data_IF_697367618704
#
_entry.id   IF_697367618704
#
_cell.length_a   1.000
_cell.length_b   1.000
_cell.length_c   1.000
_cell.angle_alpha   90.00
_cell.angle_beta   90.00
_cell.angle_gamma   90.00
#
_symmetry.space_group_name_H-M   'P 1'
#
loop_
_entity.id
_entity.type
_entity.pdbx_description
1 polymer ?
#
# COMPACT_ATOMS: atom_id res chain seq x y z
N UNK A 1 -7.35 -26.41 36.32
CA UNK A 1 -6.43 -25.09 36.09
C UNK A 1 -6.90 -24.22 36.74
N UNK A 2 -5.98 -23.32 37.16
CA UNK A 2 -6.30 -21.56 37.85
C UNK A 2 -5.67 -20.84 36.28
N UNK A 3 -6.76 -20.20 35.49
CA UNK A 3 -6.32 -19.44 34.60
C UNK A 3 -6.81 -17.69 35.02
N UNK A 4 -6.14 -17.02 33.99
CA UNK A 4 -6.45 -15.77 33.99
C UNK A 4 -7.80 -15.32 33.28
N UNK A 5 -8.66 -14.72 33.80
CA UNK A 5 -9.42 -14.43 32.97
C UNK A 5 -10.24 -12.85 33.40
N UNK A 6 -10.68 -12.31 32.14
CA UNK A 6 -10.52 -10.69 32.17
C UNK A 6 -11.49 -10.30 31.28
N UNK A 7 -12.43 -9.48 31.02
CA UNK A 7 -13.20 -8.83 30.13
C UNK A 7 -13.07 -7.23 29.54
N UNK A 8 -13.38 -7.01 28.44
CA UNK A 8 -13.44 -5.66 27.80
C UNK A 8 -14.76 -5.52 27.29
N UNK A 9 -15.60 -3.89 27.35
CA UNK A 9 -16.71 -3.55 26.71
C UNK A 9 -16.43 -3.37 25.03
N UNK A 10 -15.38 -2.75 25.06
CA UNK A 10 -14.87 -2.83 23.89
C UNK A 10 -13.22 -3.23 22.99
N UNK A 11 -13.22 -4.18 21.95
CA UNK A 11 -12.48 -4.96 21.21
C UNK A 11 -10.96 -3.97 21.31
N UNK A 12 -10.78 -2.68 21.12
CA UNK A 12 -9.55 -1.65 21.60
C UNK A 12 -8.91 -1.56 22.84
N UNK A 13 -9.68 -2.21 23.61
CA UNK A 13 -9.00 -2.49 25.06
C UNK A 13 -8.76 -3.91 25.41
N UNK A 14 -8.78 -4.64 24.69
CA UNK A 14 -8.51 -5.64 24.72
C UNK A 14 -7.40 -6.16 25.33
N UNK A 15 -6.64 -5.73 24.13
CA UNK A 15 -5.18 -5.58 24.30
C UNK A 15 -4.29 -5.61 25.95
N UNK A 16 -5.06 -4.23 25.97
CA UNK A 16 -4.27 -3.30 27.01
C UNK A 16 -4.93 -4.27 28.88
N UNK A 17 -6.61 -4.63 28.55
CA UNK A 17 -6.50 -5.87 29.76
C UNK A 17 -6.36 -7.09 29.60
N UNK A 18 -5.94 -7.67 28.37
CA UNK A 18 -5.13 -9.64 28.82
C UNK A 18 -3.74 -8.96 28.96
N UNK A 19 -3.28 -8.01 28.66
CA UNK A 19 -1.85 -7.81 29.28
C UNK A 19 -1.55 -7.47 30.57
N UNK A 20 -2.60 -6.61 30.83
CA UNK A 20 -2.51 -6.53 32.37
C UNK A 20 -2.98 -7.68 33.38
N UNK A 21 -3.34 -8.31 32.68
CA UNK A 21 -3.68 -9.59 33.39
C UNK A 21 -3.12 -10.69 33.45
N UNK A 22 -2.30 -10.80 32.54
CA UNK A 22 -0.91 -11.86 32.09
C UNK A 22 -0.18 -11.11 33.07
N UNK A 23 0.37 -9.98 32.80
CA UNK A 23 1.50 -9.56 34.25
C UNK A 23 1.05 -9.51 35.58
N UNK A 24 0.41 -9.24 35.70
CA UNK A 24 -0.01 -9.74 37.10
C UNK A 24 -0.14 -10.87 37.61
N UNK A 25 -0.54 -11.85 36.49
CA UNK A 25 -0.46 -13.41 36.87
C UNK A 25 0.75 -14.32 36.98
N UNK A 26 1.07 -13.73 36.12
CA UNK A 26 2.97 -13.92 35.37
C UNK A 26 4.30 -13.63 36.92
N UNK A 27 3.59 -12.51 37.36
CA UNK A 27 4.45 -11.42 37.66
C UNK A 27 5.84 -11.02 36.97
N UNK A 28 5.12 -10.60 35.60
CA UNK A 28 6.29 -9.69 34.84
C UNK A 28 5.49 -8.49 34.51
N UNK A 29 7.04 -7.84 33.38
CA UNK A 29 6.33 -6.68 33.09
C UNK A 29 5.35 -6.77 31.74
N UNK A 30 4.61 -6.23 31.61
CA UNK A 30 3.32 -5.88 30.40
C UNK A 30 3.49 -5.82 29.05
N UNK A 31 4.67 -5.42 28.74
CA UNK A 31 5.87 -5.40 27.43
C UNK A 31 6.06 -6.42 27.05
N UNK A 32 6.95 -7.53 28.22
CA UNK A 32 7.80 -8.70 28.10
C UNK A 32 7.46 -9.90 27.19
N UNK A 33 6.27 -9.74 26.64
CA UNK A 33 5.11 -10.68 25.51
C UNK A 33 4.37 -10.02 24.77
N UNK A 34 4.55 -10.85 23.71
CA UNK A 34 3.38 -10.48 22.67
C UNK A 34 2.02 -10.74 22.73
N UNK A 35 1.03 -10.18 22.48
CA UNK A 35 -0.55 -9.96 22.37
C UNK A 35 -1.07 -10.04 20.98
N UNK A 36 -1.77 -11.21 20.35
CA UNK A 36 -2.65 -11.33 19.19
C UNK A 36 -3.68 -11.61 19.96
N UNK A 37 -4.95 -10.55 19.64
CA UNK A 37 -6.18 -10.70 19.68
C UNK A 37 -7.20 -11.04 18.73
N UNK A 38 -7.38 -12.40 18.18
CA UNK A 38 -8.15 -13.02 17.06
C UNK A 38 -9.98 -12.97 17.83
N UNK A 39 -10.76 -12.30 17.12
CA UNK A 39 -12.01 -12.51 17.34
C UNK A 39 -12.97 -13.57 16.85
N UNK A 40 -13.28 -14.53 17.77
CA UNK A 40 -13.80 -15.58 17.58
C UNK A 40 -15.00 -15.09 17.12
N UNK A 41 -15.48 -15.09 16.10
CA UNK A 41 -16.78 -14.67 15.69
C UNK A 41 -18.08 -16.06 15.31
N UNK A 42 -19.57 -16.17 15.10
CA UNK A 42 -20.56 -16.94 14.77
C UNK A 42 -19.82 -17.17 13.32
N UNK A 43 -20.47 -18.83 12.61
CA UNK A 43 -19.52 -18.80 11.48
C UNK A 43 -20.38 -18.13 10.35
N UNK A 44 -21.77 -17.59 10.55
CA UNK A 44 -22.41 -17.05 9.68
C UNK A 44 -21.69 -15.94 9.46
N UNK A 45 -21.14 -15.23 10.84
CA UNK A 45 -20.60 -14.13 10.32
C UNK A 45 -19.14 -13.78 9.87
N UNK A 46 -18.66 -14.84 10.01
CA UNK A 46 -16.62 -14.91 9.85
C UNK A 46 -17.30 -14.80 8.08
N UNK A 47 -17.73 -15.42 7.32
CA UNK A 47 -18.10 -15.55 5.67
C UNK A 47 -18.33 -14.24 5.30
N UNK A 48 -19.40 -13.48 6.26
CA UNK A 48 -19.63 -11.79 5.99
C UNK A 48 -18.59 -11.10 6.09
N UNK A 49 -17.93 -10.77 7.10
CA UNK A 49 -16.49 -10.24 7.54
C UNK A 49 -15.61 -10.45 6.56
N UNK A 50 -14.76 -11.72 6.19
CA UNK A 50 -13.90 -12.20 5.34
C UNK A 50 -14.08 -12.00 3.94
N UNK A 51 -15.81 -11.93 3.31
CA UNK A 51 -16.39 -10.76 2.07
C UNK A 51 -15.88 -9.49 2.24
N UNK A 52 -16.53 -9.02 3.14
CA UNK A 52 -16.36 -7.47 3.45
C UNK A 52 -15.39 -7.08 3.39
N UNK A 53 -13.98 -7.69 4.13
CA UNK A 53 -12.83 -7.51 3.93
C UNK A 53 -11.97 -7.75 2.64
N UNK A 54 -12.44 -8.67 1.92
CA UNK A 54 -11.99 -9.11 0.75
C UNK A 54 -12.61 -7.89 -0.49
N UNK A 55 -13.69 -7.59 -0.62
CA UNK A 55 -13.83 -6.48 -1.81
C UNK A 55 -13.48 -4.60 -0.98
N UNK A 56 -13.20 -4.82 0.00
CA UNK A 56 -12.74 -3.02 0.68
C UNK A 56 -11.40 -3.44 -0.13
N UNK A 57 -10.59 -4.06 -0.33
CA UNK A 57 -9.18 -4.51 -0.55
C UNK A 57 -9.13 -4.55 -2.11
N UNK A 58 -9.96 -5.13 -2.60
CA UNK A 58 -9.81 -4.98 -3.94
C UNK A 58 -10.40 -3.45 -4.35
N UNK A 59 -11.51 -2.74 -3.92
CA UNK A 59 -12.04 -1.76 -4.27
C UNK A 59 -10.91 -0.60 -3.56
N UNK A 60 -10.03 -0.75 -2.83
CA UNK A 60 -8.59 -0.04 -2.71
C UNK A 60 -7.74 0.22 -3.75
N UNK A 61 -7.57 -1.46 -4.74
CA UNK A 61 -6.56 -1.22 -5.90
C UNK A 61 -7.41 -0.94 -6.83
N UNK A 62 -8.47 -1.58 -7.25
CA UNK A 62 -9.06 -1.06 -8.53
C UNK A 62 -9.06 0.26 -8.82
N UNK A 63 -8.95 1.68 -8.18
CA UNK A 63 -8.92 3.31 -8.84
C UNK A 63 -7.38 3.18 -9.66
N UNK A 64 -6.58 2.51 -9.36
CA UNK A 64 -4.86 2.87 -9.38
C UNK A 64 -5.22 2.16 -10.56
N UNK A 65 -5.73 0.96 -10.55
CA UNK A 65 -5.56 0.37 -12.24
C UNK A 65 -5.97 0.79 -12.94
N UNK A 66 -7.57 1.34 -13.04
CA UNK A 66 -8.14 2.22 -13.81
C UNK A 66 -7.66 3.17 -14.18
N UNK A 67 -7.03 3.71 -13.55
CA UNK A 67 -6.03 5.08 -13.81
C UNK A 67 -4.61 5.04 -14.86
N UNK A 68 -4.24 4.20 -14.48
CA UNK A 68 -2.78 3.05 -15.59
C UNK A 68 -3.54 2.81 -16.52
N UNK A 69 -4.96 2.00 -16.85
CA UNK A 69 -5.16 1.20 -18.13
C UNK A 69 -5.75 2.41 -19.03
N UNK A 70 -6.29 3.84 -18.10
CA UNK A 70 -6.83 4.96 -19.10
C UNK A 70 -5.80 5.72 -19.26
N UNK A 71 -4.98 5.72 -18.59
CA UNK A 71 -3.57 6.65 -19.17
C UNK A 71 -3.32 6.27 -20.52
N UNK A 72 -2.43 4.57 -20.28
CA UNK A 72 -1.68 3.61 -21.50
C UNK A 72 -3.33 3.88 -22.40
N UNK A 73 -4.40 3.67 -22.51
CA UNK A 73 -5.41 3.61 -23.95
C UNK A 73 -5.04 5.18 -24.23
N UNK A 74 -5.25 6.09 -23.00
CA UNK A 74 -5.16 7.45 -23.91
C UNK A 74 -4.20 8.30 -24.46
N UNK A 75 -2.87 7.04 -24.34
CA UNK A 75 -1.70 7.81 -25.21
C UNK A 75 -1.63 7.14 -26.23
N UNK A 76 -2.34 5.42 -26.42
CA UNK A 76 -2.21 5.02 -27.78
C UNK A 76 -3.07 5.31 -28.83
N UNK A 77 -4.62 5.90 -28.31
CA UNK A 77 -5.44 6.56 -29.18
C UNK A 77 -4.89 7.95 -29.64
N UNK A 78 -4.20 8.55 -29.18
CA UNK A 78 -3.68 10.04 -29.09
C UNK A 78 -2.50 9.86 -30.02
N UNK A 79 -1.40 9.15 -29.87
CA UNK A 79 0.08 8.83 -30.07
C UNK A 79 0.20 8.00 -31.50
N UNK A 80 -0.54 6.96 -31.27
CA UNK A 80 -0.56 5.87 -32.08
C UNK A 80 -1.69 5.99 -33.11
N UNK A 81 -2.85 6.07 -32.75
CA UNK A 81 -3.91 6.18 -33.94
C UNK A 81 -4.51 7.27 -33.96
N UNK A 82 -3.44 8.70 -33.66
CA UNK A 82 -3.68 10.02 -34.44
C UNK A 82 -5.14 10.22 -33.88
N UNK A 83 -5.97 10.38 -32.72
CA UNK A 83 -7.43 10.73 -32.42
C UNK A 83 -6.92 11.78 -31.90
N UNK A 84 -8.19 12.82 -32.53
CA UNK A 84 -8.11 13.92 -31.12
C UNK A 84 -8.23 13.76 -29.59
N UNK A 85 -8.23 14.60 -29.03
CA UNK A 85 -8.26 14.34 -27.61
C UNK A 85 -9.49 14.65 -27.16
N UNK A 86 -10.34 15.19 -28.25
CA UNK A 86 -11.97 14.48 -27.97
C UNK A 86 -12.62 13.80 -28.17
N UNK A 87 -12.04 12.85 -29.35
CA UNK A 87 -12.44 11.57 -29.93
C UNK A 87 -12.25 10.32 -28.58
N UNK A 88 -10.82 10.76 -28.14
CA UNK A 88 -10.51 9.51 -27.63
C UNK A 88 -11.25 9.34 -26.31
N UNK A 89 -11.09 11.01 -25.60
CA UNK A 89 -12.53 11.09 -24.56
C UNK A 89 -13.67 10.23 -25.05
N UNK A 90 -14.30 10.64 -25.85
CA UNK A 90 -15.49 9.89 -26.83
C UNK A 90 -15.48 8.23 -26.24
N UNK A 91 -14.38 7.81 -27.20
CA UNK A 91 -14.13 6.31 -26.65
C UNK A 91 -13.71 5.83 -25.55
N UNK A 92 -13.24 6.65 -24.99
CA UNK A 92 -12.91 6.22 -23.55
C UNK A 92 -13.89 6.73 -22.50
N UNK A 93 -15.73 6.79 -22.91
CA UNK A 93 -16.03 7.38 -22.10
C UNK A 93 -15.49 8.57 -20.89
N UNK A 94 -14.70 9.25 -21.11
CA UNK A 94 -14.37 10.62 -20.63
C UNK A 94 -14.17 11.79 -20.64
N UNK A 95 -14.06 12.92 -20.09
CA UNK A 95 -14.14 13.97 -20.63
C UNK A 95 -12.55 14.74 -21.20
N UNK A 96 -12.86 15.36 -22.23
CA UNK A 96 -11.58 15.48 -23.17
C UNK A 96 -10.81 15.88 -22.11
N UNK A 97 -10.91 17.49 -20.64
CA UNK A 97 -10.60 17.49 -19.66
C UNK A 97 -9.60 16.03 -19.09
N UNK A 98 -10.24 15.43 -18.75
CA UNK A 98 -9.36 14.21 -17.90
C UNK A 98 -8.46 13.41 -18.80
N UNK A 99 -8.67 13.28 -20.06
CA UNK A 99 -7.91 12.93 -21.21
C UNK A 99 -6.60 13.54 -21.25
N UNK A 100 -6.60 14.88 -21.73
CA UNK A 100 -5.01 15.88 -21.34
C UNK A 100 -4.62 15.76 -19.55
N UNK A 101 -5.49 14.98 -18.45
CA UNK A 101 -4.57 14.96 -17.44
C UNK A 101 -4.21 13.77 -17.20
N UNK A 102 -4.79 12.35 -17.52
CA UNK A 102 -4.34 11.30 -17.96
C UNK A 102 -2.93 11.64 -18.79
N UNK A 103 -3.10 11.96 -19.83
CA UNK A 103 -1.45 12.05 -20.80
C UNK A 103 -0.44 12.61 -20.34
N UNK A 104 -1.08 14.13 -19.39
CA UNK A 104 0.15 15.00 -18.67
C UNK A 104 0.86 13.75 -17.53
N UNK A 105 0.00 13.11 -16.94
CA UNK A 105 0.31 12.12 -15.87
C UNK A 105 1.14 11.17 -16.23
N UNK A 106 1.07 10.57 -17.65
CA UNK A 106 2.02 9.84 -18.21
C UNK A 106 3.20 10.35 -18.69
N UNK A 107 3.04 11.20 -19.08
CA UNK A 107 4.36 11.85 -19.65
C UNK A 107 5.44 12.17 -18.54
N UNK A 108 4.86 12.85 -17.02
CA UNK A 108 5.72 13.49 -15.99
C UNK A 108 5.98 12.08 -15.37
N UNK A 109 5.99 10.51 -15.66
CA UNK A 109 6.44 9.11 -15.24
C UNK A 109 7.54 8.88 -16.40
N UNK A 110 7.93 9.24 -17.74
CA UNK A 110 9.02 8.88 -18.52
C UNK A 110 9.88 9.64 -17.68
N UNK A 111 9.89 11.11 -17.60
CA UNK A 111 11.28 11.82 -16.90
C UNK A 111 11.44 11.46 -15.56
N UNK A 112 10.82 11.05 -14.87
CA UNK A 112 11.35 10.40 -13.83
C UNK A 112 11.98 9.24 -13.47
N UNK A 113 11.74 8.40 -14.81
CA UNK A 113 13.00 7.03 -14.83
C UNK A 113 13.86 7.49 -15.55
N UNK A 114 14.12 8.82 -16.14
CA UNK A 114 15.38 9.27 -16.69
C UNK A 114 16.25 9.73 -16.13
N UNK A 115 16.16 10.69 -14.97
CA UNK A 115 16.81 11.28 -14.13
C UNK A 115 17.71 10.37 -13.48
N UNK A 116 17.61 9.42 -12.69
CA UNK A 116 18.70 8.89 -11.84
C UNK A 116 19.92 8.12 -12.07
N UNK A 117 20.49 8.76 -12.94
CA UNK A 117 22.06 8.54 -13.28
C UNK A 117 22.67 8.13 -11.84
N UNK A 118 23.06 6.14 -11.49
CA UNK A 118 23.98 6.14 -10.48
C UNK A 118 25.15 6.90 -11.04
N UNK A 119 25.64 8.22 -9.57
CA UNK A 119 27.09 8.45 -9.53
C UNK A 119 27.67 7.60 -8.95
N UNK A 120 28.36 6.85 -9.27
CA UNK A 120 29.53 5.68 -8.69
C UNK A 120 30.35 7.08 -8.53
N UNK A 121 30.41 7.55 -7.04
CA UNK A 121 31.65 8.34 -6.74
C UNK A 121 33.21 7.53 -6.53
N UNK A 122 34.01 7.48 -7.23
CA UNK A 122 35.41 7.34 -7.36
C UNK A 122 35.91 7.89 -6.24
N UNK A 123 36.36 7.08 -5.18
CA UNK A 123 37.21 7.59 -4.10
C UNK A 123 38.47 6.59 -4.33
N UNK A 124 39.84 6.90 -4.46
CA UNK A 124 40.53 7.75 -4.07
C UNK A 124 42.00 7.53 -3.61
N UNK A 125 43.29 8.55 -4.64
CA UNK A 125 44.40 8.00 -4.52
C UNK A 125 45.07 7.92 -3.20
N UNK A 126 45.29 7.18 -2.55
CA UNK A 126 46.59 7.06 -1.81
C UNK A 126 48.28 6.74 -2.32
N UNK A 127 48.83 7.42 -2.14
CA UNK A 127 50.17 7.75 -2.10
C UNK A 127 51.24 7.50 -1.36
N UNK A 128 52.03 6.65 -1.17
CA UNK A 128 53.36 6.38 -0.05
C UNK A 128 53.54 4.65 -0.13
N UNK A 129 54.08 4.44 -0.04
CA UNK A 129 56.35 4.62 0.07
C UNK A 129 56.60 3.95 -0.18
N UNK A 130 57.70 4.28 -0.71
CA UNK A 130 59.12 3.70 -1.76
C UNK A 130 60.06 3.44 -0.31
N UNK A 131 60.71 2.26 -0.69
CA UNK A 131 62.34 1.58 -0.19
C UNK A 131 62.17 1.45 0.99
N UNK A 132 62.22 0.22 2.26
CA UNK A 132 63.45 -0.03 2.65
C UNK A 132 63.61 -1.97 2.61
#
# INVERSE_FOLDING_TARGET
MRGVHTQARRLEKAEAMVRDAIAVFLDVPSDSFDVRIEPVLPRELQGKVGRGRKVRGEAEVLPREAAIASAEVAADLVQTAHLTVRDAGRVLGLSHQRITQLLKAAAGKGERSHGRGIRVAGAGRSQGDRRA
#
